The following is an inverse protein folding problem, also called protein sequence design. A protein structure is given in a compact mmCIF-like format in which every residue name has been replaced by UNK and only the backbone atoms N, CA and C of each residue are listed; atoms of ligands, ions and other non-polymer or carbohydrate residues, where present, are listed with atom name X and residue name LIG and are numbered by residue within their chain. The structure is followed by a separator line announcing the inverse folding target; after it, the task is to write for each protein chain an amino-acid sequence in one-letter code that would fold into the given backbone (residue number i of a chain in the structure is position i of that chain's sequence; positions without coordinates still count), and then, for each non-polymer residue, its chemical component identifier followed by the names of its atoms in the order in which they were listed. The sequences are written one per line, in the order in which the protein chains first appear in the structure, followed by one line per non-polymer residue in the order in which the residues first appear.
data_IF_918905485721
#
_entry.id   IF_918905485721
#
_cell.length_a   1.000
_cell.length_b   1.000
_cell.length_c   1.000
_cell.angle_alpha   90.00
_cell.angle_beta   90.00
_cell.angle_gamma   90.00
#
_symmetry.space_group_name_H-M   'P 1'
#
loop_
_entity.id
_entity.type
_entity.pdbx_description
1 polymer ?
#
# COMPACT_ATOMS: atom_id res chain seq x y z
N UNK A 1 32.49 31.83 69.67
CA UNK A 1 32.71 30.44 69.20
C UNK A 1 31.26 29.53 68.82
N UNK A 2 31.53 29.67 67.33
CA UNK A 2 30.98 28.59 67.01
C UNK A 2 31.52 27.78 65.67
N UNK A 3 32.32 26.90 65.89
CA UNK A 3 33.48 26.25 64.50
C UNK A 3 32.49 25.54 63.62
N UNK A 4 32.18 26.30 62.30
CA UNK A 4 31.17 25.17 61.27
C UNK A 4 32.53 24.40 61.08
N UNK A 5 32.44 23.44 60.45
CA UNK A 5 32.97 22.62 60.05
C UNK A 5 32.75 22.09 58.62
N UNK A 6 32.96 22.66 57.71
CA UNK A 6 33.26 22.28 56.04
C UNK A 6 33.64 20.55 55.67
N UNK A 7 33.02 20.06 55.20
CA UNK A 7 33.14 18.37 55.26
C UNK A 7 33.86 18.38 53.23
N UNK A 8 34.87 18.57 52.99
CA UNK A 8 35.01 18.53 51.24
C UNK A 8 34.53 17.10 50.99
N UNK A 9 34.07 17.41 49.91
CA UNK A 9 33.89 15.84 49.13
C UNK A 9 35.04 15.53 48.39
N UNK A 10 35.41 14.69 48.62
CA UNK A 10 36.44 13.85 47.14
C UNK A 10 35.76 13.30 45.85
N UNK A 11 36.32 14.37 45.19
CA UNK A 11 36.81 14.26 43.48
C UNK A 11 37.57 13.18 43.49
N UNK A 12 37.05 11.94 43.30
CA UNK A 12 37.74 10.56 42.93
C UNK A 12 37.20 9.86 41.62
N UNK A 13 37.41 10.51 40.40
CA UNK A 13 37.03 9.26 39.27
C UNK A 13 38.30 9.46 38.84
N UNK A 14 39.30 8.43 39.27
CA UNK A 14 40.80 8.21 38.35
C UNK A 14 40.19 7.21 37.15
N UNK A 15 40.65 7.41 35.65
CA UNK A 15 40.62 6.70 34.74
C UNK A 15 40.63 5.36 35.23
N UNK A 16 39.73 4.84 34.62
CA UNK A 16 39.24 3.29 34.43
C UNK A 16 40.67 2.32 34.42
N UNK A 17 41.28 1.37 35.10
CA UNK A 17 42.30 0.19 34.54
C UNK A 17 42.11 -0.31 33.90
N UNK A 18 43.19 -0.75 32.77
CA UNK A 18 42.46 -1.91 32.00
C UNK A 18 41.38 -2.86 31.90
N UNK A 19 41.85 -3.58 33.10
CA UNK A 19 40.94 -4.64 33.50
C UNK A 19 39.80 -4.15 33.86
N UNK A 20 39.29 -2.80 34.52
CA UNK A 20 37.99 -2.62 34.84
C UNK A 20 37.39 -2.47 33.75
N UNK A 21 38.11 -1.56 32.15
CA UNK A 21 37.53 -1.07 31.05
C UNK A 21 37.10 -2.80 30.30
N UNK A 22 38.09 -3.64 30.03
CA UNK A 22 37.78 -5.13 29.98
C UNK A 22 36.67 -5.50 30.47
N UNK A 23 36.40 -5.58 31.77
CA UNK A 23 35.44 -5.97 32.09
C UNK A 23 34.14 -5.07 32.15
N UNK A 24 34.11 -3.88 31.90
CA UNK A 24 32.69 -3.30 31.63
C UNK A 24 32.78 -3.67 29.79
N UNK A 25 33.12 -3.57 28.95
CA UNK A 25 33.05 -3.92 28.12
C UNK A 25 32.63 -5.41 27.94
N UNK A 26 33.40 -6.16 28.31
CA UNK A 26 32.66 -8.03 28.55
C UNK A 26 30.85 -8.12 28.95
N UNK A 27 30.82 -7.01 29.57
CA UNK A 27 29.59 -7.21 30.59
C UNK A 27 28.56 -6.43 29.73
N UNK A 28 29.23 -5.05 29.23
CA UNK A 28 28.49 -4.54 28.24
C UNK A 28 28.36 -5.72 26.70
N UNK A 29 29.27 -6.09 26.33
CA UNK A 29 28.62 -7.32 25.06
C UNK A 29 28.01 -8.64 25.43
N UNK A 30 28.06 -8.84 27.23
CA UNK A 30 27.28 -10.17 27.56
C UNK A 30 25.39 -9.55 27.54
N UNK A 31 25.42 -8.47 28.07
CA UNK A 31 24.26 -7.68 28.22
C UNK A 31 23.66 -7.65 26.56
N UNK A 32 24.54 -7.26 25.77
CA UNK A 32 23.93 -6.82 24.24
C UNK A 32 23.55 -8.57 23.26
N UNK A 33 24.42 -9.16 24.31
CA UNK A 33 24.38 -10.15 23.58
C UNK A 33 22.64 -11.16 24.22
N UNK A 34 22.66 -10.97 25.16
CA UNK A 34 21.30 -11.87 25.65
C UNK A 34 20.33 -10.81 25.19
N UNK A 35 20.57 -9.60 25.32
CA UNK A 35 19.54 -8.69 24.55
C UNK A 35 18.91 -8.89 23.27
N UNK A 36 19.85 -9.30 22.42
CA UNK A 36 19.54 -9.55 21.35
C UNK A 36 19.19 -10.94 20.79
N UNK A 37 19.94 -11.87 21.61
CA UNK A 37 19.70 -13.39 21.87
C UNK A 37 17.73 -13.46 22.26
N UNK A 38 17.10 -12.57 23.24
CA UNK A 38 15.66 -12.57 23.65
C UNK A 38 14.94 -12.16 22.33
N UNK A 39 15.50 -10.94 22.05
CA UNK A 39 14.72 -10.00 20.73
C UNK A 39 14.78 -11.22 19.27
N UNK A 40 15.57 -11.64 19.07
CA UNK A 40 15.55 -12.84 18.31
C UNK A 40 14.39 -13.76 18.40
N UNK A 41 14.78 -14.51 19.67
CA UNK A 41 13.57 -15.72 20.31
C UNK A 41 12.47 -15.13 20.45
N UNK A 42 11.92 -13.98 20.77
CA UNK A 42 10.87 -13.37 20.56
C UNK A 42 10.00 -13.27 19.35
N UNK A 43 11.19 -12.58 18.55
CA UNK A 43 10.54 -12.59 17.27
C UNK A 43 10.38 -13.69 16.22
N UNK A 44 11.28 -14.96 16.72
CA UNK A 44 10.87 -15.78 16.29
C UNK A 44 9.70 -16.69 16.47
N UNK A 45 9.50 -17.07 17.60
CA UNK A 45 8.27 -16.94 18.30
C UNK A 45 6.84 -16.37 17.92
N UNK A 46 7.26 -15.28 17.57
CA UNK A 46 6.07 -14.44 17.34
C UNK A 46 5.69 -14.78 15.81
N UNK A 47 6.86 -14.92 14.97
CA UNK A 47 6.85 -15.73 13.40
C UNK A 47 6.11 -16.65 13.56
N UNK A 48 6.67 -17.73 14.00
CA UNK A 48 5.76 -19.25 14.26
C UNK A 48 4.47 -18.78 14.77
N UNK A 49 4.16 -18.37 15.63
CA UNK A 49 2.29 -17.83 16.25
C UNK A 49 1.77 -17.47 14.80
N UNK A 50 2.52 -16.60 13.97
CA UNK A 50 1.60 -16.32 12.46
C UNK A 50 1.55 -17.33 11.94
N UNK A 51 2.11 -18.57 11.68
CA UNK A 51 2.36 -19.56 11.17
C UNK A 51 1.27 -20.47 11.28
N UNK A 52 0.80 -20.54 12.60
CA UNK A 52 -0.49 -21.11 13.14
C UNK A 52 -1.85 -20.47 12.59
N UNK A 53 -2.81 -21.37 12.28
CA UNK A 53 -4.64 -20.73 12.10
C UNK A 53 -4.93 -21.09 13.08
N UNK A 54 -5.65 -19.68 13.27
CA UNK A 54 -6.41 -19.21 14.37
C UNK A 54 -7.97 -19.34 14.39
N UNK A 55 -8.07 -19.84 15.91
CA UNK A 55 -9.54 -20.52 16.09
C UNK A 55 -10.38 -19.25 15.70
N UNK A 56 -11.57 -19.43 14.86
CA UNK A 56 -12.47 -18.38 14.48
C UNK A 56 -11.98 -17.52 13.29
N UNK A 57 -9.90 -18.10 12.65
CA UNK A 57 -9.66 -17.17 11.53
C UNK A 57 -10.80 -17.71 10.43
N UNK A 58 -10.27 -17.09 9.27
CA UNK A 58 -11.00 -17.34 8.24
C UNK A 58 -10.60 -19.16 7.69
N UNK A 59 -11.33 -19.95 6.94
CA UNK A 59 -11.18 -21.30 6.28
C UNK A 59 -10.27 -20.85 5.07
N UNK A 60 -8.69 -21.60 4.98
CA UNK A 60 -8.23 -21.34 4.00
C UNK A 60 -7.20 -22.52 3.50
N UNK A 61 -7.69 -22.93 1.93
CA UNK A 61 -7.14 -24.23 1.69
C UNK A 61 -6.56 -23.84 0.54
N UNK A 62 -5.24 -24.97 0.09
CA UNK A 62 -4.59 -24.48 -1.53
C UNK A 62 -5.47 -24.72 -2.35
N UNK A 63 -5.47 -24.05 -3.57
CA UNK A 63 -5.77 -24.63 -5.05
C UNK A 63 -5.59 -23.67 -5.64
N UNK A 64 -5.95 -23.75 -6.93
CA UNK A 64 -6.24 -23.09 -8.65
C UNK A 64 -7.18 -21.72 -8.18
N UNK A 65 -5.95 -20.55 -8.11
CA UNK A 65 -6.67 -19.17 -8.50
C UNK A 65 -6.62 -18.79 -10.09
N UNK A 66 -7.23 -18.52 -10.76
CA UNK A 66 -7.06 -18.06 -12.08
C UNK A 66 -7.47 -16.26 -12.33
N UNK A 67 -7.24 -15.35 -12.77
CA UNK A 67 -7.56 -14.13 -13.14
C UNK A 67 -8.07 -14.18 -14.12
N UNK A 68 -8.12 -14.61 -15.01
CA UNK A 68 -9.22 -14.76 -16.82
C UNK A 68 -11.05 -14.56 -15.97
N UNK A 69 -11.16 -13.84 -16.92
CA UNK A 69 -12.58 -13.63 -16.79
C UNK A 69 -13.83 -14.64 -17.02
N UNK A 70 -13.62 -15.77 -17.03
CA UNK A 70 -14.32 -16.92 -16.96
C UNK A 70 -14.83 -17.65 -15.69
N UNK A 71 -16.42 -17.88 -15.92
CA UNK A 71 -17.23 -18.23 -14.60
C UNK A 71 -17.54 -17.46 -13.30
N UNK A 72 -17.92 -17.89 -12.26
CA UNK A 72 -18.68 -16.66 -11.85
C UNK A 72 -17.72 -15.65 -11.31
N UNK A 73 -18.50 -14.44 -10.86
CA UNK A 73 -17.69 -13.52 -10.33
C UNK A 73 -16.70 -13.52 -9.16
N UNK A 74 -15.50 -12.96 -9.21
CA UNK A 74 -14.48 -13.23 -7.97
C UNK A 74 -14.19 -12.39 -7.23
N UNK A 75 -13.54 -12.33 -5.74
CA UNK A 75 -12.58 -11.45 -5.59
C UNK A 75 -10.99 -12.04 -5.24
N UNK A 76 -10.36 -11.32 -5.61
CA UNK A 76 -8.93 -11.88 -5.94
C UNK A 76 -8.20 -11.02 -4.80
N UNK A 77 -7.04 -11.22 -3.20
CA UNK A 77 -7.23 -10.30 -2.28
C UNK A 77 -5.65 -10.61 -2.15
N UNK A 78 -5.01 -10.07 -0.97
CA UNK A 78 -3.71 -10.92 -0.57
C UNK A 78 -4.02 -11.63 0.80
N UNK A 79 -4.50 -12.53 1.28
CA UNK A 79 -4.57 -12.92 2.44
C UNK A 79 -3.47 -12.41 3.82
N UNK A 80 -4.09 -12.15 4.66
CA UNK A 80 -3.90 -11.49 6.12
C UNK A 80 -3.79 -12.28 7.20
N UNK A 81 -4.13 -13.95 6.99
CA UNK A 81 -4.74 -14.42 7.96
C UNK A 81 -3.51 -15.09 8.16
N UNK A 82 -3.23 -15.44 9.64
CA UNK A 82 -2.75 -16.17 9.98
C UNK A 82 -2.48 -17.65 9.67
N UNK A 83 -1.70 -18.50 9.48
CA UNK A 83 -1.53 -19.80 9.11
C UNK A 83 -0.21 -20.01 8.15
N UNK A 84 -0.09 -20.79 6.88
CA UNK A 84 0.53 -21.16 6.31
C UNK A 84 0.41 -20.29 4.82
N UNK A 85 -0.91 -19.54 4.80
CA UNK A 85 -1.35 -19.23 3.39
C UNK A 85 -1.33 -17.80 3.62
N UNK A 86 -0.89 -17.02 5.18
CA UNK A 86 -0.59 -15.83 4.60
C UNK A 86 0.45 -15.12 3.90
N UNK A 87 -0.01 -13.30 3.29
CA UNK A 87 0.89 -12.85 2.46
C UNK A 87 0.51 -13.66 0.79
N UNK A 88 -0.60 -14.68 0.36
CA UNK A 88 -0.93 -15.72 -0.41
C UNK A 88 -1.94 -14.97 -0.77
N UNK A 89 -2.14 -14.70 -2.61
CA UNK A 89 -3.43 -14.45 -3.00
C UNK A 89 -3.98 -15.62 -3.19
N UNK A 90 -5.20 -15.17 -2.62
CA UNK A 90 -6.84 -16.11 -2.33
C UNK A 90 -7.63 -15.75 -2.98
N UNK A 91 -8.54 -16.21 -3.44
CA UNK A 91 -9.52 -16.00 -3.98
C UNK A 91 -11.07 -16.40 -3.43
N UNK A 92 -12.17 -15.86 -3.16
CA UNK A 92 -13.61 -16.27 -2.66
C UNK A 92 -14.21 -15.99 -4.03
N UNK A 93 -15.45 -16.82 -3.93
CA UNK A 93 -16.93 -16.34 -4.97
C UNK A 93 -17.38 -14.58 -4.27
N UNK A 94 -17.49 -13.78 -5.45
CA UNK A 94 -17.64 -12.26 -5.02
C UNK A 94 -19.44 -12.34 -4.14
N UNK A 95 -20.12 -13.24 -4.62
CA UNK A 95 -21.63 -13.32 -3.59
C UNK A 95 -20.95 -13.96 -2.18
N UNK A 96 -19.55 -14.83 -1.63
CA UNK A 96 -19.44 -14.97 -0.35
C UNK A 96 -18.07 -14.23 -0.03
N UNK A 97 -17.85 -13.09 0.06
CA UNK A 97 -16.56 -12.64 0.07
C UNK A 97 -15.69 -13.00 1.32
N UNK A 98 -16.54 -13.23 2.28
CA UNK A 98 -16.03 -13.79 3.50
C UNK A 98 -16.00 -15.62 4.25
N UNK A 99 -16.03 -16.13 2.88
CA UNK A 99 -16.72 -17.47 3.07
C UNK A 99 -15.01 -17.90 2.40
N UNK A 100 -14.93 -19.31 2.58
CA UNK A 100 -13.70 -20.36 2.45
C UNK A 100 -12.82 -19.70 1.30
N UNK A 101 -11.65 -19.67 1.83
CA UNK A 101 -10.29 -19.13 0.94
C UNK A 101 -9.94 -20.05 -0.18
N UNK A 102 -9.70 -20.13 -1.55
CA UNK A 102 -8.52 -20.91 -2.14
C UNK A 102 -7.26 -19.86 -2.07
N UNK A 103 -6.12 -20.37 -1.94
CA UNK A 103 -4.91 -19.88 -1.48
C UNK A 103 -4.19 -20.27 -2.35
N UNK A 104 -3.34 -19.44 -3.48
CA UNK A 104 -2.88 -19.45 -4.77
C UNK A 104 -1.10 -20.32 -4.87
N UNK A 105 -0.49 -20.19 -3.76
CA UNK A 105 0.71 -20.28 -3.07
C UNK A 105 1.56 -19.08 -3.57
N UNK A 106 0.85 -18.01 -4.41
CA UNK A 106 1.92 -17.17 -5.07
C UNK A 106 1.70 -15.85 -3.66
N UNK A 107 2.80 -15.29 -3.29
CA UNK A 107 2.89 -14.12 -2.42
C UNK A 107 3.13 -13.09 -2.67
N UNK A 108 2.17 -12.19 -2.21
CA UNK A 108 2.72 -10.53 -2.63
C UNK A 108 2.64 -9.85 -1.61
N UNK A 109 3.32 -8.64 -1.49
CA UNK A 109 3.06 -7.19 -0.79
C UNK A 109 2.15 -6.40 -1.44
N UNK A 110 1.43 -6.06 -2.20
CA UNK A 110 0.45 -5.42 -3.09
C UNK A 110 -0.19 -6.23 -4.31
N UNK A 111 -1.03 -5.96 -4.77
CA UNK A 111 -1.51 -6.72 -5.79
C UNK A 111 -2.44 -5.75 -6.48
N UNK A 112 -2.83 -6.13 -7.75
CA UNK A 112 -4.24 -5.86 -8.38
C UNK A 112 -4.25 -6.70 -9.94
N UNK A 113 -5.71 -6.71 -10.19
CA UNK A 113 -5.76 -7.85 -11.30
C UNK A 113 -7.14 -7.31 -12.54
N UNK A 114 -7.20 -7.27 -13.51
CA UNK A 114 -7.83 -7.17 -14.24
C UNK A 114 -7.83 -7.49 -15.92
N UNK A 115 -8.11 -7.49 -16.64
CA UNK A 115 -8.65 -8.17 -18.03
C UNK A 115 -7.32 -9.36 -17.90
N UNK A 116 -7.46 -10.42 -17.41
CA UNK A 116 -6.84 -11.20 -17.26
C UNK A 116 -5.14 -11.18 -17.10
N UNK A 117 -4.81 -9.83 -16.51
CA UNK A 117 -3.44 -9.40 -15.94
C UNK A 117 -2.99 -9.51 -14.72
N UNK A 118 -2.12 -9.98 -14.11
CA UNK A 118 -2.07 -9.22 -12.63
C UNK A 118 -1.06 -8.79 -12.54
N UNK A 119 -0.76 -7.88 -11.62
CA UNK A 119 0.70 -7.19 -10.99
C UNK A 119 1.11 -7.47 -9.39
N UNK A 120 1.78 -8.27 -9.57
CA UNK A 120 2.15 -8.24 -7.38
C UNK A 120 3.51 -8.00 -7.29
N UNK A 121 3.71 -7.00 -6.63
CA UNK A 121 4.55 -6.44 -5.71
C UNK A 121 5.46 -7.41 -4.76
N UNK A 122 6.62 -7.38 -4.66
CA UNK A 122 6.99 -9.12 -3.87
C UNK A 122 8.08 -8.05 -3.00
N UNK A 123 8.53 -8.71 -2.02
CA UNK A 123 10.03 -7.93 -1.26
C UNK A 123 10.71 -9.51 -1.69
N UNK A 124 12.05 -9.22 -1.61
CA UNK A 124 13.39 -10.34 -1.30
C UNK A 124 13.95 -9.69 -0.19
N UNK A 125 13.74 -11.03 0.73
CA UNK A 125 14.86 -10.86 2.01
C UNK A 125 16.00 -10.80 1.54
N UNK A 126 16.72 -10.21 1.76
CA UNK A 126 18.04 -10.07 1.74
C UNK A 126 18.48 -10.03 2.92
N UNK A 127 20.17 -10.11 2.82
CA UNK A 127 20.89 -10.63 4.13
C UNK A 127 20.89 -9.28 5.34
N UNK A 128 20.76 -7.98 4.39
CA UNK A 128 21.18 -6.88 4.86
C UNK A 128 19.89 -6.05 4.33
N UNK A 129 19.52 -5.80 3.26
CA UNK A 129 18.18 -4.82 3.36
C UNK A 129 17.42 -5.82 2.26
N UNK A 130 16.02 -5.29 2.07
CA UNK A 130 15.27 -6.31 1.39
C UNK A 130 15.64 -5.46 0.08
N UNK A 131 15.34 -6.00 -1.15
CA UNK A 131 14.52 -6.07 -2.16
C UNK A 131 13.49 -6.32 -2.64
N UNK A 132 12.99 -5.40 -3.66
CA UNK A 132 11.74 -5.22 -3.96
C UNK A 132 11.51 -5.34 -6.03
N UNK A 133 10.68 -6.21 -6.29
CA UNK A 133 9.92 -6.91 -7.67
C UNK A 133 8.70 -6.36 -7.68
N UNK A 134 8.76 -6.00 -9.63
CA UNK A 134 7.15 -6.17 -9.59
C UNK A 134 7.51 -7.67 -10.92
N UNK A 135 5.68 -8.63 -10.48
CA UNK A 135 5.74 -9.46 -11.11
C UNK A 135 4.53 -9.13 -12.03
N UNK A 136 4.56 -9.42 -12.98
CA UNK A 136 3.64 -9.41 -14.08
C UNK A 136 3.26 -10.89 -14.22
N UNK A 137 1.81 -10.89 -13.92
CA UNK A 137 1.34 -12.49 -14.09
C UNK A 137 -0.09 -12.81 -15.27
N UNK A 138 0.19 -13.79 -15.83
CA UNK A 138 -0.86 -14.13 -16.40
C UNK A 138 -2.25 -14.80 -15.99
N UNK A 139 -3.17 -15.01 -16.87
CA UNK A 139 -4.26 -15.78 -15.86
C UNK A 139 -4.29 -16.77 -15.15
N UNK A 140 -3.04 -17.46 -15.08
CA UNK A 140 -3.07 -18.56 -14.12
C UNK A 140 -1.82 -18.67 -13.13
N UNK A 141 -1.62 -17.00 -12.92
CA UNK A 141 -1.08 -16.67 -12.00
C UNK A 141 0.58 -17.29 -12.41
N UNK A 142 1.17 -17.13 -13.69
CA UNK A 142 2.45 -17.22 -14.29
C UNK A 142 3.11 -16.04 -14.40
N UNK A 143 4.12 -16.23 -13.80
CA UNK A 143 5.10 -14.77 -14.06
C UNK A 143 5.65 -14.65 -15.92
N UNK A 144 5.14 -13.77 -16.11
CA UNK A 144 5.64 -13.32 -17.59
C UNK A 144 6.41 -12.39 -17.74
N UNK A 145 6.58 -11.24 -16.42
CA UNK A 145 7.87 -10.47 -16.38
C UNK A 145 8.27 -10.14 -14.95
N UNK A 146 9.25 -9.42 -14.77
CA UNK A 146 9.70 -9.18 -13.62
C UNK A 146 10.27 -7.87 -14.00
N UNK A 147 10.39 -6.79 -13.22
CA UNK A 147 10.94 -5.60 -12.84
C UNK A 147 11.65 -5.51 -11.74
N UNK A 148 12.59 -5.15 -11.44
CA UNK A 148 12.95 -4.61 -10.47
C UNK A 148 12.76 -3.09 -9.76
N UNK A 149 12.65 -2.89 -8.26
CA UNK A 149 12.14 -1.86 -7.91
C UNK A 149 13.24 -0.77 -6.76
N UNK A 150 12.81 0.14 -7.48
CA UNK A 150 13.80 1.29 -6.97
C UNK A 150 13.25 1.28 -5.11
N UNK A 151 12.78 1.12 -5.07
CA UNK A 151 12.09 1.23 -3.02
C UNK A 151 10.91 0.12 -2.78
N UNK A 152 10.59 0.51 -1.67
CA UNK A 152 8.82 -0.02 -0.88
C UNK A 152 7.57 0.11 -1.52
N UNK A 153 7.22 -1.22 -2.04
CA UNK A 153 5.82 -0.91 -2.90
C UNK A 153 4.57 -0.54 -1.85
N UNK A 154 4.05 0.35 -2.95
CA UNK A 154 2.65 1.20 -1.73
C UNK A 154 1.51 1.23 -2.43
N UNK A 155 1.35 0.73 -4.12
CA UNK A 155 0.21 1.06 -4.76
C UNK A 155 0.18 0.03 -6.13
N UNK A 156 -0.62 -0.68 -6.62
CA UNK A 156 -0.35 -1.42 -7.75
C UNK A 156 -1.94 -1.27 -8.68
N UNK A 157 -1.84 -1.22 -9.85
CA UNK A 157 -2.91 -0.75 -10.58
C UNK A 157 -2.50 -1.89 -12.17
N UNK A 158 -3.49 -2.46 -12.70
CA UNK A 158 -4.01 -2.87 -13.73
C UNK A 158 -5.30 -2.07 -14.83
N UNK A 159 -4.86 -1.75 -16.06
CA UNK A 159 -5.96 -0.98 -16.97
C UNK A 159 -7.03 -2.31 -17.20
N UNK A 160 -8.15 -1.69 -17.38
CA UNK A 160 -9.11 -2.52 -17.53
C UNK A 160 -9.01 -3.74 -19.16
N UNK A 161 -8.52 -3.77 -19.76
CA UNK A 161 -7.81 -4.13 -20.94
C UNK A 161 -6.45 -5.89 -20.58
N UNK A 162 -6.18 -5.32 -19.05
CA UNK A 162 -4.72 -5.85 -19.09
C UNK A 162 -3.48 -5.41 -19.85
N UNK A 163 -3.76 -4.36 -20.16
CA UNK A 163 -2.31 -4.03 -20.93
C UNK A 163 -1.50 -3.22 -20.17
N UNK A 164 -2.02 -2.55 -19.68
CA UNK A 164 -0.55 -1.36 -18.79
C UNK A 164 -0.91 -2.08 -17.13
N UNK A 165 0.60 -1.79 -16.83
CA UNK A 165 0.40 -2.11 -15.47
C UNK A 165 1.32 -0.99 -14.41
N UNK A 166 0.64 -0.64 -13.32
CA UNK A 166 1.26 0.71 -12.68
C UNK A 166 1.85 0.15 -11.35
N UNK A 167 2.74 1.14 -11.03
CA UNK A 167 3.02 0.66 -9.52
C UNK A 167 3.41 2.14 -8.95
N UNK A 168 3.41 2.29 -7.21
CA UNK A 168 4.16 3.30 -6.78
C UNK A 168 4.99 2.75 -6.09
N UNK A 169 6.27 3.32 -5.78
CA UNK A 169 7.18 3.03 -4.50
C UNK A 169 7.24 4.37 -3.80
N UNK A 170 7.97 3.90 -2.42
CA UNK A 170 8.46 5.02 -1.75
C UNK A 170 9.89 5.13 -1.78
N UNK A 171 10.34 5.90 -1.89
CA UNK A 171 12.00 6.14 -2.54
C UNK A 171 13.02 6.91 -1.35
N UNK A 172 11.83 7.73 -0.73
CA UNK A 172 12.73 8.31 0.73
C UNK A 172 11.87 8.27 1.83
N UNK A 173 11.39 7.74 3.17
CA UNK A 173 10.21 7.65 3.67
C UNK A 173 9.65 6.26 3.68
N UNK A 174 8.20 6.22 4.47
CA UNK A 174 7.55 4.98 4.60
C UNK A 174 6.08 5.31 4.34
N UNK A 175 5.80 6.29 4.50
CA UNK A 175 4.44 7.01 4.68
C UNK A 175 3.63 7.87 4.33
N UNK A 176 2.73 8.02 3.93
CA UNK A 176 1.81 9.32 3.06
C UNK A 176 1.69 10.02 4.02
N UNK A 177 1.44 10.07 5.25
CA UNK A 177 1.02 11.23 6.53
C UNK A 177 2.03 12.04 6.52
N UNK A 178 3.42 11.32 6.99
CA UNK A 178 4.40 12.23 6.79
C UNK A 178 4.83 12.99 5.89
N UNK A 179 5.51 14.49 6.26
CA UNK A 179 5.64 15.77 5.21
C UNK A 179 7.15 15.22 4.47
N UNK A 180 7.92 14.68 4.67
CA UNK A 180 9.39 13.93 4.00
C UNK A 180 8.98 12.59 3.31
N UNK A 181 8.34 12.26 2.48
CA UNK A 181 8.76 11.11 1.75
C UNK A 181 8.55 11.81 0.23
N UNK A 182 9.26 10.51 -0.17
CA UNK A 182 9.29 10.68 -2.01
C UNK A 182 8.47 9.50 -2.98
N UNK A 183 8.19 9.55 -3.48
CA UNK A 183 7.43 8.37 -4.38
C UNK A 183 8.26 8.58 -5.87
N UNK A 184 8.26 7.17 -6.28
CA UNK A 184 8.09 7.07 -7.90
C UNK A 184 6.89 6.23 -8.70
N UNK A 185 6.75 6.79 -9.48
CA UNK A 185 5.46 5.83 -9.81
C UNK A 185 6.06 5.80 -11.77
N UNK A 186 5.47 4.17 -11.67
CA UNK A 186 5.73 3.57 -12.84
C UNK A 186 4.96 2.74 -13.73
N UNK A 187 4.43 3.61 -15.02
CA UNK A 187 3.85 2.63 -15.77
C UNK A 187 4.70 1.39 -17.20
N UNK A 188 4.02 0.31 -16.93
CA UNK A 188 4.24 -0.93 -18.05
C UNK A 188 3.25 -1.30 -19.11
N UNK A 189 3.67 -1.03 -20.48
CA UNK A 189 3.20 -1.87 -21.23
C UNK A 189 2.86 -3.51 -21.28
N UNK A 190 2.37 -4.17 -20.84
CA UNK A 190 2.60 -5.46 -20.51
C UNK A 190 3.02 -6.21 -21.80
N UNK A 191 2.25 -5.79 -23.30
CA UNK A 191 2.45 -6.48 -24.39
C UNK A 191 3.45 -6.24 -25.07
N UNK A 192 4.62 -5.14 -24.77
CA UNK A 192 5.34 -4.36 -25.69
C UNK A 192 6.65 -4.66 -24.68
N UNK A 193 6.69 -4.24 -23.30
CA UNK A 193 7.47 -4.44 -21.86
C UNK A 193 8.27 -3.13 -22.15
N UNK A 194 8.01 -1.88 -22.73
CA UNK A 194 7.90 -0.40 -22.45
C UNK A 194 8.01 -0.36 -21.47
N UNK A 195 8.46 0.10 -20.14
CA UNK A 195 8.65 0.84 -19.21
C UNK A 195 8.94 2.13 -19.44
N UNK A 196 7.65 2.76 -18.66
CA UNK A 196 8.14 4.37 -18.11
C UNK A 196 8.24 4.31 -16.74
N UNK A 197 9.43 4.97 -16.51
CA UNK A 197 9.98 4.40 -15.74
C UNK A 197 9.57 5.15 -13.83
N UNK A 198 9.26 6.43 -14.19
CA UNK A 198 9.05 7.79 -13.15
C UNK A 198 7.65 8.35 -14.14
N UNK A 199 6.44 8.71 -13.75
CA UNK A 199 5.63 9.76 -14.17
C UNK A 199 6.32 11.20 -13.99
N UNK A 200 7.42 11.48 -12.98
CA UNK A 200 7.91 12.85 -13.37
C UNK A 200 8.62 13.02 -14.19
N UNK A 201 8.56 12.67 -15.30
CA UNK A 201 9.20 13.21 -16.61
C UNK A 201 7.88 13.24 -17.45
N UNK A 202 6.63 13.53 -17.10
CA UNK A 202 5.55 13.61 -17.60
C UNK A 202 5.34 15.08 -17.76
N UNK A 203 4.79 15.68 -18.63
CA UNK A 203 4.62 16.95 -19.07
C UNK A 203 3.21 17.51 -18.17
N UNK A 204 3.36 17.75 -16.88
CA UNK A 204 2.30 18.53 -16.01
C UNK A 204 2.11 19.90 -16.13
N UNK A 205 0.79 19.89 -16.65
CA UNK A 205 0.08 21.46 -16.69
C UNK A 205 -1.10 21.56 -15.67
N UNK A 206 -0.52 23.00 -15.17
CA UNK A 206 -1.80 23.60 -14.48
C UNK A 206 -2.73 24.73 -14.93
N UNK A 207 -3.33 25.47 -14.96
CA UNK A 207 -4.19 26.14 -15.44
C UNK A 207 -3.93 26.84 -17.05
N UNK A 208 -3.11 25.85 -17.80
CA UNK A 208 -2.20 26.24 -18.70
C UNK A 208 -1.02 26.57 -19.20
N UNK A 209 -0.89 26.56 -18.00
CA UNK A 209 0.99 26.44 -17.78
C UNK A 209 1.66 25.46 -17.46
N UNK A 210 2.65 25.70 -18.24
CA UNK A 210 3.56 24.08 -17.46
C UNK A 210 3.94 24.12 -16.27
N UNK A 211 4.03 22.92 -15.27
CA UNK A 211 4.23 23.00 -14.11
C UNK A 211 5.51 22.67 -13.85
N UNK A 212 6.47 22.71 -13.39
CA UNK A 212 8.00 22.40 -12.99
C UNK A 212 7.70 22.40 -11.41
N UNK A 213 8.35 21.63 -10.32
CA UNK A 213 9.22 21.68 -8.92
C UNK A 213 10.03 20.77 -8.60
N UNK A 214 10.86 20.79 -7.90
CA UNK A 214 11.45 19.91 -7.45
C UNK A 214 10.85 19.10 -6.50
N UNK A 215 9.69 19.09 -5.96
CA UNK A 215 8.76 18.88 -5.21
C UNK A 215 7.95 18.18 -5.49
N UNK A 216 8.15 17.31 -6.91
CA UNK A 216 7.25 17.29 -7.73
C UNK A 216 6.73 15.69 -7.29
N UNK A 217 5.54 14.82 -7.08
CA UNK A 217 5.37 13.44 -6.35
C UNK A 217 4.06 13.26 -7.04
N UNK A 218 4.33 11.92 -7.97
CA UNK A 218 2.73 11.25 -8.25
C UNK A 218 2.54 9.60 -7.74
N UNK A 219 1.72 9.47 -7.28
CA UNK A 219 1.30 7.91 -6.82
C UNK A 219 -0.69 7.43 -7.18
N UNK A 220 -0.78 6.57 -6.79
CA UNK A 220 -2.06 6.05 -6.77
C UNK A 220 -2.73 6.38 -8.21
N UNK A 221 -2.00 5.69 -9.37
CA UNK A 221 -2.53 5.52 -10.49
C UNK A 221 -3.97 4.45 -10.83
N UNK A 222 -4.88 5.20 -11.46
CA UNK A 222 -5.95 4.40 -11.86
C UNK A 222 -6.38 4.96 -12.97
N UNK A 223 -6.39 3.47 -14.50
CA UNK A 223 -6.46 3.75 -15.76
C UNK A 223 -8.45 3.83 -15.92
N UNK A 224 -8.33 4.92 -17.35
CA UNK A 224 -9.45 4.96 -18.29
C UNK A 224 -9.36 3.85 -19.31
N UNK A 225 -8.29 3.88 -20.19
CA UNK A 225 -8.05 2.93 -20.86
C UNK A 225 -6.55 2.68 -21.02
N UNK A 226 -6.28 2.35 -22.07
CA UNK A 226 -4.91 2.25 -22.01
C UNK A 226 -4.33 3.18 -23.03
N UNK A 227 -4.48 4.62 -22.88
CA UNK A 227 -4.09 6.02 -23.25
C UNK A 227 -3.81 6.79 -22.13
N UNK A 228 -5.20 6.83 -21.20
CA UNK A 228 -5.72 7.74 -20.41
C UNK A 228 -5.32 7.41 -18.84
N UNK A 229 -4.84 8.16 -18.13
CA UNK A 229 -5.32 7.75 -16.85
C UNK A 229 -5.53 8.81 -15.48
N UNK A 230 -5.79 8.78 -14.44
CA UNK A 230 -5.76 9.57 -13.55
C UNK A 230 -4.54 9.03 -12.45
N UNK A 231 -4.12 10.30 -11.88
CA UNK A 231 -3.05 9.71 -10.39
C UNK A 231 -3.29 11.02 -9.60
N UNK A 232 -2.51 10.84 -8.65
CA UNK A 232 -2.14 11.81 -7.53
C UNK A 232 -1.02 12.62 -8.21
N UNK A 233 -1.05 13.69 -8.54
CA UNK A 233 0.16 14.54 -7.81
C UNK A 233 0.48 15.84 -6.67
N UNK A 234 1.49 15.62 -6.06
CA UNK A 234 1.38 16.92 -5.10
C UNK A 234 2.64 17.60 -5.27
N UNK A 235 2.83 19.06 -4.51
CA UNK A 235 3.81 19.92 -5.27
C UNK A 235 2.95 21.13 -4.10
N UNK A 236 4.52 21.89 -3.29
CA UNK A 236 3.91 23.11 -2.12
C UNK A 236 2.95 22.61 -1.42
N UNK A 237 2.47 21.36 -0.92
CA UNK A 237 2.20 20.90 0.04
C UNK A 237 0.78 20.85 -0.47
N UNK A 238 0.33 20.90 -1.86
CA UNK A 238 -0.98 20.48 -2.00
C UNK A 238 -0.83 19.46 -2.64
N UNK A 239 -1.98 18.74 -3.15
CA UNK A 239 -2.56 17.26 -3.89
C UNK A 239 -3.43 17.66 -4.90
N UNK A 240 -3.50 17.20 -6.14
CA UNK A 240 -4.35 17.14 -7.17
C UNK A 240 -5.10 15.92 -7.70
N UNK A 241 -5.63 15.87 -8.16
CA UNK A 241 -6.23 15.01 -9.14
C UNK A 241 -5.62 15.60 -10.66
N UNK A 242 -5.21 14.27 -11.15
CA UNK A 242 -4.09 14.95 -12.65
C UNK A 242 -5.16 13.65 -13.71
N UNK A 243 -4.93 14.27 -14.63
CA UNK A 243 -5.15 13.19 -16.06
C UNK A 243 -4.26 13.02 -16.56
N UNK A 244 -3.72 12.22 -16.83
CA UNK A 244 -2.71 11.62 -17.53
C UNK A 244 -2.74 11.05 -19.32
N UNK A 245 -2.16 11.48 -20.26
CA UNK A 245 -2.00 10.42 -20.97
C UNK A 245 -0.74 9.67 -21.52
N UNK A 246 -0.82 8.74 -21.35
CA UNK A 246 0.87 7.60 -21.59
C UNK A 246 1.46 7.92 -22.67
N UNK A 247 0.61 7.72 -24.00
CA UNK A 247 1.14 8.08 -25.36
C UNK A 247 2.11 8.98 -25.29
N UNK A 248 1.24 10.43 -24.97
CA UNK A 248 1.94 12.14 -25.01
C UNK A 248 3.20 12.05 -23.84
N UNK A 249 2.73 11.33 -22.94
CA UNK A 249 3.70 11.40 -21.62
C UNK A 249 3.07 12.82 -21.12
N UNK A 250 1.98 13.33 -21.03
CA UNK A 250 1.19 14.55 -20.33
C UNK A 250 0.78 14.59 -19.43
N UNK A 251 0.54 15.32 -18.86
CA UNK A 251 -0.81 15.39 -17.53
C UNK A 251 -1.69 16.77 -17.27
N UNK A 252 -2.53 16.86 -17.21
CA UNK A 252 -3.51 18.07 -16.81
C UNK A 252 -4.04 18.21 -15.24
N UNK A 253 -3.81 19.15 -14.40
CA UNK A 253 -4.36 18.97 -12.97
C UNK A 253 -6.05 19.27 -13.33
N UNK A 254 -6.59 18.45 -12.52
CA UNK A 254 -8.35 18.81 -12.58
C UNK A 254 -8.81 19.12 -11.48
N UNK A 255 -8.41 18.98 -10.48
CA UNK A 255 -9.31 19.39 -9.06
C UNK A 255 -7.86 19.35 -7.84
N UNK A 256 -7.95 19.99 -6.68
CA UNK A 256 -7.05 19.93 -5.31
C UNK A 256 -7.62 18.40 -4.78
N UNK A 257 -7.19 18.46 -3.33
CA UNK A 257 -7.18 17.60 -2.64
C UNK A 257 -7.46 16.18 -2.66
N UNK A 258 -7.31 15.77 -3.68
CA UNK A 258 -7.65 14.33 -4.20
C UNK A 258 -6.36 13.01 -4.38
N UNK A 259 -6.58 12.17 -2.93
CA UNK A 259 -5.66 11.45 -3.20
C UNK A 259 -5.51 10.34 -4.05
N UNK A 260 -4.54 9.22 -3.80
CA UNK A 260 -5.03 7.47 -4.50
C UNK A 260 -6.17 7.52 -5.08
N UNK A 261 -6.93 8.29 -6.46
CA UNK A 261 -7.87 8.38 -7.47
C UNK A 261 -8.03 6.41 -8.04
N UNK A 262 -9.43 6.19 -7.69
CA UNK A 262 -9.94 4.61 -7.94
C UNK A 262 -11.09 5.38 -9.49
N UNK A 263 -10.96 5.15 -10.65
CA UNK A 263 -12.37 5.51 -11.58
C UNK A 263 -13.12 4.22 -11.03
N UNK A 264 -14.69 4.37 -11.16
CA UNK A 264 -15.55 3.79 -11.67
C UNK A 264 -15.49 2.87 -12.63
N UNK A 265 -16.17 1.64 -13.01
CA UNK A 265 -16.25 1.02 -13.96
C UNK A 265 -16.87 1.47 -14.92
N UNK A 266 -18.10 2.55 -15.18
CA UNK A 266 -18.41 3.39 -15.91
C UNK A 266 -17.62 4.37 -16.40
N UNK A 267 -16.65 4.89 -15.82
CA UNK A 267 -15.92 5.66 -16.26
C UNK A 267 -16.20 6.94 -15.48
N UNK A 268 -17.32 7.33 -14.94
CA UNK A 268 -17.84 8.78 -14.38
C UNK A 268 -17.82 8.96 -13.20
N UNK A 269 -17.00 8.02 -12.62
CA UNK A 269 -16.97 8.75 -10.82
C UNK A 269 -14.86 8.32 -10.37
N UNK A 270 -14.87 9.16 -9.52
CA UNK A 270 -13.43 8.49 -9.02
C UNK A 270 -13.85 8.35 -7.13
N UNK A 271 -13.63 7.18 -6.63
CA UNK A 271 -13.63 7.19 -5.32
C UNK A 271 -11.76 8.18 -4.68
N UNK A 272 -11.73 8.38 -4.00
CA UNK A 272 -10.33 9.05 -3.63
C UNK A 272 -10.78 8.97 -2.28
N UNK A 273 -8.84 9.45 -1.29
CA UNK A 273 -9.40 9.96 -0.12
C UNK A 273 -8.97 11.46 -0.15
N UNK A 274 -9.61 12.02 0.86
CA UNK A 274 -9.65 13.74 0.62
C UNK A 274 -9.39 13.81 2.23
N UNK A 275 -8.13 14.49 2.32
CA UNK A 275 -7.75 14.98 3.45
C UNK A 275 -8.95 16.77 4.30
N UNK A 276 -9.73 16.15 5.18
CA UNK A 276 -10.33 17.10 5.71
C UNK A 276 -9.65 17.92 6.72
N UNK A 277 -9.71 19.16 6.68
CA UNK A 277 -9.44 20.30 8.15
C UNK A 277 -10.01 19.59 9.49
N UNK A 278 -8.81 19.61 10.10
CA UNK A 278 -9.58 19.73 11.55
C UNK A 278 -9.39 18.38 12.21
N UNK A 279 -8.95 17.14 11.06
CA UNK A 279 -8.63 15.99 11.99
C UNK A 279 -6.96 15.91 12.18
N UNK A 280 -6.82 14.53 13.11
CA UNK A 280 -5.56 14.44 13.24
C UNK A 280 -4.75 13.99 11.89
N UNK A 281 -3.55 15.20 11.90
CA UNK A 281 -2.47 15.21 10.83
C UNK A 281 -2.06 13.67 10.93
N UNK A 282 -1.69 12.33 11.63
CA UNK A 282 -1.56 11.27 11.37
C UNK A 282 -2.94 10.42 10.89
N UNK A 283 -3.75 11.27 10.76
CA UNK A 283 -5.09 10.25 10.81
C UNK A 283 -6.25 10.92 9.50
N UNK A 284 -5.90 11.94 8.90
CA UNK A 284 -6.79 13.20 8.32
C UNK A 284 -7.67 12.54 7.22
N UNK A 285 -7.71 11.17 6.68
CA UNK A 285 -8.47 11.57 5.22
C UNK A 285 -9.26 10.38 5.38
N UNK A 286 -10.84 10.85 4.56
CA UNK A 286 -11.46 10.27 4.91
C UNK A 286 -12.15 9.87 2.96
N UNK A 287 -12.66 8.94 3.15
CA UNK A 287 -13.13 8.54 1.65
C UNK A 287 -14.57 9.23 0.88
N UNK A 288 -13.98 9.50 -0.30
CA UNK A 288 -15.09 10.92 -0.88
C UNK A 288 -15.68 10.12 -2.45
N UNK A 289 -16.30 10.60 -2.97
CA UNK A 289 -16.82 9.88 -4.22
C UNK A 289 -16.77 10.94 -4.99
N UNK A 290 -15.52 11.53 -6.30
CA UNK A 290 -16.12 12.63 -7.09
C UNK A 290 -16.92 12.56 -8.29
N UNK A 291 -17.39 13.43 -9.23
CA UNK A 291 -18.04 13.38 -10.22
C UNK A 291 -17.16 14.14 -11.15
N UNK A 292 -16.85 13.63 -12.47
CA UNK A 292 -15.50 13.43 -13.45
C UNK A 292 -16.25 14.63 -14.07
N UNK A 293 -17.42 14.58 -14.60
CA UNK A 293 -18.13 15.90 -15.64
C UNK A 293 -18.43 17.23 -14.57
N UNK A 294 -18.83 17.00 -13.06
CA UNK A 294 -18.45 18.59 -12.63
C UNK A 294 -17.63 18.58 -11.84
N UNK A 295 -16.44 17.69 -11.35
CA UNK A 295 -15.59 17.69 -10.57
C UNK A 295 -15.99 18.06 -9.12
N UNK A 296 -17.60 17.62 -8.38
CA UNK A 296 -17.81 17.80 -7.49
C UNK A 296 -17.69 16.73 -6.76
N UNK A 297 -17.51 16.77 -5.42
CA UNK A 297 -17.02 15.57 -4.56
C UNK A 297 -18.34 15.55 -3.48
N UNK A 298 -18.64 14.57 -2.63
CA UNK A 298 -19.47 13.44 -1.38
C UNK A 298 -18.94 12.87 -0.73
N UNK A 299 -18.71 12.87 0.41
CA UNK A 299 -18.29 12.08 1.49
C UNK A 299 -19.01 10.70 1.00
N UNK A 300 -18.30 9.24 1.56
CA UNK A 300 -18.91 8.12 1.80
C UNK A 300 -19.65 8.10 3.38
N UNK A 301 -20.18 7.18 3.16
CA UNK A 301 -20.74 6.91 4.78
C UNK A 301 -19.77 6.09 5.72
N UNK A 302 -18.71 6.17 5.43
CA UNK A 302 -16.95 6.12 6.38
C UNK A 302 -16.54 7.20 6.98
N UNK A 303 -16.47 7.23 8.22
CA UNK A 303 -16.08 8.33 8.81
C UNK A 303 -14.50 7.54 9.29
N UNK A 304 -13.85 6.82 9.48
CA UNK A 304 -13.06 6.68 9.64
C UNK A 304 -11.81 6.56 8.72
N UNK A 305 -10.35 6.71 9.27
CA UNK A 305 -9.38 7.30 8.31
C UNK A 305 -8.91 5.96 7.68
N UNK A 306 -9.19 6.39 6.38
CA UNK A 306 -9.04 5.39 4.91
C UNK A 306 -7.61 6.02 4.09
N UNK A 307 -6.22 4.77 4.47
CA UNK A 307 -4.77 5.09 4.31
C UNK A 307 -4.95 4.22 3.16
N UNK A 308 -5.58 3.83 2.30
CA UNK A 308 -5.15 2.85 1.15
C UNK A 308 -6.24 3.58 0.10
N UNK A 309 -5.70 3.02 -1.28
CA UNK A 309 -6.22 3.32 -2.39
C UNK A 309 -7.60 2.21 -2.51
N UNK A 310 -9.23 2.91 -2.84
CA UNK A 310 -9.94 2.21 -2.44
C UNK A 310 -10.38 1.28 -4.32
N UNK A 311 -11.03 0.09 -4.48
CA UNK A 311 -11.24 0.16 -5.36
C UNK A 311 -13.28 -0.32 -5.53
N UNK A 312 -13.64 -0.34 -6.97
CA UNK A 312 -15.15 -0.17 -7.09
C UNK A 312 -15.16 -1.85 -7.17
N UNK A 313 -16.30 -2.38 -6.52
CA UNK A 313 -16.61 -3.53 -6.70
C UNK A 313 -17.90 -3.89 -7.54
N UNK A 314 -18.56 -2.72 -8.13
CA UNK A 314 -19.08 -2.63 -9.33
C UNK A 314 -19.57 -0.84 -9.20
N UNK A 315 -20.51 -0.62 -10.06
CA UNK A 315 -20.73 0.93 -10.65
C UNK A 315 -21.47 1.73 -9.22
N UNK A 316 -21.33 0.76 -8.03
CA UNK A 316 -22.18 1.35 -6.69
C UNK A 316 -21.93 1.09 -5.78
N UNK A 317 -20.37 0.27 -5.67
CA UNK A 317 -20.44 0.03 -3.95
C UNK A 317 -18.82 -0.32 -4.31
N UNK A 318 -17.72 0.22 -3.14
CA UNK A 318 -16.62 0.57 -2.96
C UNK A 318 -15.97 -1.12 -1.71
N UNK A 319 -14.85 -0.70 -2.25
CA UNK A 319 -14.01 -2.13 -1.41
C UNK A 319 -12.87 -1.24 -0.97
N UNK A 320 -11.98 -1.17 0.48
CA UNK A 320 -11.37 -0.40 0.62
C UNK A 320 -10.68 -0.76 2.46
N UNK A 321 -9.46 -1.32 2.43
CA UNK A 321 -8.86 -1.73 3.56
C UNK A 321 -8.69 -0.69 5.04
N UNK A 322 -8.67 -1.34 5.82
CA UNK A 322 -8.44 -0.79 7.25
C UNK A 322 -8.07 -0.98 7.91
N UNK A 323 -7.18 -0.95 9.08
CA UNK A 323 -6.28 -2.09 10.10
C UNK A 323 -7.22 -3.08 10.66
N UNK A 324 -6.64 -3.82 10.58
CA UNK A 324 -7.96 -4.93 11.68
C UNK A 324 -6.97 -5.84 12.20
N UNK A 325 -7.21 -6.67 13.15
CA UNK A 325 -6.36 -7.83 14.29
C UNK A 325 -4.94 -8.17 13.74
N UNK A 326 -4.95 -8.95 12.64
CA UNK A 326 -4.24 -9.80 11.70
C UNK A 326 -3.32 -8.84 10.99
N UNK A 327 -3.77 -7.82 11.05
CA UNK A 327 -2.98 -6.43 9.57
C UNK A 327 -4.01 -5.62 8.97
N UNK A 328 -4.88 -6.28 8.65
CA UNK A 328 -5.86 -5.14 7.47
C UNK A 328 -7.00 -6.14 7.04
N UNK A 329 -7.86 -5.72 7.43
CA UNK A 329 -9.61 -5.77 7.21
C UNK A 329 -10.33 -5.08 5.88
N UNK A 330 -11.18 -6.17 4.86
CA UNK A 330 -11.39 -4.71 3.64
C UNK A 330 -12.68 -4.98 4.29
N UNK A 331 -13.08 -3.55 3.98
CA UNK A 331 -14.62 -3.12 4.09
C UNK A 331 -15.35 -2.28 2.61
N UNK A 332 -16.65 -2.42 2.88
CA UNK A 332 -17.25 -2.31 1.66
C UNK A 332 -18.52 -1.01 2.23
N UNK A 333 -18.56 -0.22 1.13
CA UNK A 333 -19.72 0.69 1.37
C UNK A 333 -20.15 1.18 -0.01
N UNK A 334 -21.50 1.95 0.04
CA UNK A 334 -21.73 2.37 -1.04
C UNK A 334 -21.41 3.71 -1.70
N UNK A 335 -21.32 3.92 -2.66
CA UNK A 335 -20.41 5.27 -3.05
C UNK A 335 -20.96 6.39 -3.04
N UNK A 336 -22.48 6.19 -3.34
CA UNK A 336 -23.49 7.72 -3.03
C UNK A 336 -23.81 8.11 -1.81
N UNK A 337 -22.89 7.74 -0.62
CA UNK A 337 -23.26 8.29 0.70
C UNK A 337 -23.88 8.06 1.52
N UNK A 338 -25.26 7.29 0.87
CA UNK A 338 -25.78 6.63 1.84
C UNK A 338 -25.91 5.58 2.69
N UNK A 339 -26.41 4.84 3.51
CA UNK A 339 -26.20 3.90 3.88
C UNK A 339 -24.98 3.28 5.27
N UNK A 340 -24.29 2.63 4.83
CA UNK A 340 -23.22 1.76 6.12
C UNK A 340 -22.42 1.17 5.71
N UNK A 341 -21.29 1.54 6.29
CA UNK A 341 -19.74 0.63 6.17
C UNK A 341 -20.05 -0.47 6.75
N UNK A 342 -19.62 -1.65 5.87
CA UNK A 342 -20.03 -3.18 6.88
C UNK A 342 -18.53 -3.97 6.36
N UNK A 343 -18.23 -4.77 7.26
CA UNK A 343 -16.87 -6.03 6.76
C UNK A 343 -17.24 -6.45 5.65
N UNK A 344 -16.67 -6.48 4.65
CA UNK A 344 -16.24 -7.21 3.58
C UNK A 344 -15.68 -8.67 3.80
N UNK A 345 -14.55 -8.75 4.54
CA UNK A 345 -13.39 -9.54 4.46
C UNK A 345 -12.53 -9.56 5.71
N UNK A 346 -12.33 -10.22 6.39
CA UNK A 346 -11.51 -9.80 7.30
C UNK A 346 -10.23 -10.33 6.63
N UNK A 347 -9.29 -10.04 7.74
CA UNK A 347 -7.53 -10.44 7.32
C UNK A 347 -7.77 -10.44 5.21
N UNK A 348 -7.62 -9.24 5.04
CA UNK A 348 -7.67 -9.07 3.45
C UNK A 348 -7.25 -8.01 3.16
N UNK A 349 -6.33 -8.00 2.25
CA UNK A 349 -5.67 -6.42 1.54
C UNK A 349 -5.58 -7.02 0.00
N UNK A 350 -5.45 -5.19 -0.57
CA UNK A 350 -5.52 -5.69 -2.33
C UNK A 350 -6.47 -6.10 -2.76
N UNK A 351 -8.00 -5.86 -2.91
CA UNK A 351 -8.87 -6.45 -3.59
C UNK A 351 -8.62 -6.29 -4.95
N UNK A 352 -9.15 -7.61 -6.41
CA UNK A 352 -9.42 -7.42 -7.50
C UNK A 352 -10.59 -7.60 -7.55
N UNK A 353 -11.79 -7.19 -7.87
CA UNK A 353 -12.74 -7.89 -8.82
C UNK A 353 -12.67 -8.12 -10.00
N UNK A 354 -13.25 -9.73 -10.11
CA UNK A 354 -12.96 -10.44 -11.78
C UNK A 354 -14.87 -11.10 -12.11
N UNK A 355 -14.89 -10.21 -12.94
CA UNK A 355 -16.11 -10.48 -13.77
C UNK A 355 -15.99 -11.91 -14.51
#
# INVERSE_FOLDING_TARGET
MSTGTGTQAPSGDGPLSVRGKLLVLLAAVVVLATVAGVAVWRAAGRAEARNHVQAGGPAVHAGKVSLAASGPPRIVFRSMAWGPHRDELASVPAAAPDGPRTASGVTCLRFYAAGGTGICLQAERGPVNDSYRALVLDSRLRTTRRVDLAGIPTRARVSPSGHLAAWTVFIGGDSYAGTNFSTRTSILDTRTGVLQSTLEDYALTRDGKRLRAADLNYWGVTFADDTHFYATAATGGHTYLIRGDVTARTAVTLRSNVECPSLSPDGTRIAFKKRVPGLDPDAPWRLYVLDLSTLRDHPTAETRNVDDQAVWLDDATLAYSLPGDYGSDLYTAPAGGAGAPRLLASSALSPSRLD
#
